data_IF_853627968900
#
_entry.id   IF_853627968900
#
_cell.length_a   1.000
_cell.length_b   1.000
_cell.length_c   1.000
_cell.angle_alpha   90.00
_cell.angle_beta   90.00
_cell.angle_gamma   90.00
#
_symmetry.space_group_name_H-M   'P 1'
#
loop_
_entity.id
_entity.type
_entity.pdbx_description
1 polymer ?
#
# COMPACT_ATOMS: atom_id res chain seq x y z
N UNK A 1 47.35 66.53 10.58
CA UNK A 1 47.19 65.69 9.77
C UNK A 1 46.94 64.13 9.74
N UNK A 2 45.87 64.22 9.57
CA UNK A 2 45.54 62.80 8.92
C UNK A 2 45.57 62.19 7.42
N UNK A 3 46.52 61.53 6.81
CA UNK A 3 46.87 61.61 5.96
C UNK A 3 47.28 59.91 5.35
N UNK A 4 45.99 59.19 5.17
CA UNK A 4 46.41 57.78 4.64
C UNK A 4 45.44 57.09 5.46
N UNK A 5 43.96 56.93 4.28
CA UNK A 5 42.74 55.86 4.03
C UNK A 5 43.98 54.64 3.73
N UNK A 6 44.20 53.60 4.66
CA UNK A 6 44.51 52.50 4.27
C UNK A 6 43.07 51.60 4.34
N UNK A 7 42.77 51.63 3.30
CA UNK A 7 42.01 50.67 2.47
C UNK A 7 42.16 49.51 2.81
N UNK A 8 41.90 48.91 4.44
CA UNK A 8 42.19 47.49 4.63
C UNK A 8 41.27 46.72 3.98
N UNK A 9 41.35 45.61 3.24
CA UNK A 9 40.41 44.55 2.65
C UNK A 9 40.68 43.67 4.26
N UNK A 10 39.35 42.90 4.05
CA UNK A 10 39.58 41.56 5.11
C UNK A 10 40.01 40.81 4.44
N UNK A 11 41.34 40.42 3.72
CA UNK A 11 42.12 39.33 2.86
C UNK A 11 43.40 40.07 3.45
N UNK A 12 43.23 41.14 4.39
CA UNK A 12 44.93 42.26 4.61
C UNK A 12 45.17 41.75 5.98
N UNK A 13 43.76 41.43 6.58
CA UNK A 13 44.10 41.32 7.93
C UNK A 13 45.02 40.21 8.17
N UNK A 14 45.70 39.92 9.66
CA UNK A 14 46.63 38.82 9.59
C UNK A 14 46.12 37.33 10.20
N UNK A 15 44.45 37.17 10.51
CA UNK A 15 44.04 36.57 11.09
C UNK A 15 42.63 36.22 10.06
N UNK A 16 43.03 36.19 8.74
CA UNK A 16 41.95 36.05 7.37
C UNK A 16 42.76 35.23 6.61
N UNK A 17 42.01 34.54 5.41
CA UNK A 17 42.72 34.26 4.77
C UNK A 17 43.41 35.08 3.67
N UNK A 18 44.55 34.26 3.02
CA UNK A 18 44.87 35.79 1.71
C UNK A 18 44.38 35.74 0.25
N UNK A 19 43.66 35.07 0.08
CA UNK A 19 42.71 34.70 -1.48
C UNK A 19 41.19 34.57 -1.31
N UNK A 20 40.49 35.14 -2.25
CA UNK A 20 39.13 34.61 -1.99
C UNK A 20 39.33 33.52 -3.94
N UNK A 21 40.34 33.20 -4.27
CA UNK A 21 40.32 31.99 -4.97
C UNK A 21 39.78 30.85 -4.78
N UNK A 22 39.22 30.09 -5.20
CA UNK A 22 38.54 28.85 -4.66
C UNK A 22 37.82 28.96 -3.47
N UNK A 23 37.30 29.99 -3.23
CA UNK A 23 36.75 29.76 -2.04
C UNK A 23 35.10 30.29 -2.06
N UNK A 24 34.78 30.66 -3.62
CA UNK A 24 33.46 30.74 -3.91
C UNK A 24 32.48 29.71 -3.28
N UNK A 25 31.12 30.24 -2.83
CA UNK A 25 30.58 29.44 -2.21
C UNK A 25 30.70 28.86 -0.91
N UNK A 26 31.75 29.62 -0.26
CA UNK A 26 32.21 28.84 0.91
C UNK A 26 32.22 29.63 2.05
N UNK A 27 31.90 29.85 3.32
CA UNK A 27 31.60 30.70 4.44
C UNK A 27 32.29 31.03 4.99
N UNK A 28 32.65 32.09 6.20
CA UNK A 28 33.47 32.11 7.09
C UNK A 28 33.25 31.63 8.21
N UNK A 29 34.29 30.93 9.00
CA UNK A 29 33.82 30.84 10.13
C UNK A 29 35.69 30.62 11.28
N UNK A 30 35.25 30.67 12.69
CA UNK A 30 36.70 30.84 13.30
C UNK A 30 37.07 29.58 13.38
N UNK A 31 38.16 29.21 13.00
CA UNK A 31 38.93 27.74 13.81
C UNK A 31 39.79 28.41 15.14
N UNK A 32 39.42 26.85 15.78
CA UNK A 32 39.86 26.71 17.00
C UNK A 32 41.37 26.17 16.68
N UNK A 33 41.21 25.56 15.47
CA UNK A 33 42.53 24.65 15.80
C UNK A 33 43.64 25.10 14.80
N UNK A 34 43.33 26.71 14.77
CA UNK A 34 44.30 27.36 14.14
C UNK A 34 44.68 28.19 14.82
N UNK A 35 44.47 28.43 15.93
CA UNK A 35 44.92 29.38 17.09
C UNK A 35 43.80 30.54 16.64
N UNK A 36 42.33 30.65 16.41
CA UNK A 36 41.50 31.40 16.73
C UNK A 36 40.90 32.08 15.30
N UNK A 37 42.22 31.43 14.00
CA UNK A 37 41.66 32.33 12.83
C UNK A 37 40.55 32.14 12.10
N UNK A 38 40.29 33.20 11.36
CA UNK A 38 38.67 33.07 9.95
C UNK A 38 39.60 32.31 8.98
N UNK A 39 38.87 31.42 8.52
CA UNK A 39 39.08 30.44 7.59
C UNK A 39 37.41 30.15 6.66
N UNK A 40 37.60 30.48 5.58
CA UNK A 40 36.48 29.96 4.71
C UNK A 40 36.44 28.23 4.56
N UNK A 41 34.92 27.99 4.90
CA UNK A 41 34.84 26.59 4.88
C UNK A 41 33.28 26.18 3.77
N UNK A 42 33.15 24.78 3.70
CA UNK A 42 31.92 24.73 2.98
C UNK A 42 31.09 24.29 3.54
N UNK A 43 29.94 24.24 3.66
CA UNK A 43 28.66 23.55 4.24
C UNK A 43 28.16 22.69 4.03
N UNK A 44 28.48 21.49 4.74
CA UNK A 44 28.05 20.23 4.27
C UNK A 44 27.11 19.54 5.86
N UNK A 45 26.12 19.08 5.28
CA UNK A 45 25.26 18.15 6.21
C UNK A 45 25.90 17.57 7.79
N UNK A 46 27.09 17.16 6.98
CA UNK A 46 28.03 16.72 8.47
C UNK A 46 28.52 18.01 9.65
N UNK A 47 28.42 18.63 9.34
CA UNK A 47 29.14 19.94 9.84
C UNK A 47 27.75 20.60 10.44
N UNK A 48 26.72 20.43 10.14
CA UNK A 48 25.08 20.67 10.66
C UNK A 48 24.63 20.33 11.42
N UNK A 49 24.89 20.63 12.81
CA UNK A 49 23.67 19.95 13.69
C UNK A 49 22.49 19.68 13.31
N UNK A 50 22.10 18.50 13.24
CA UNK A 50 20.29 18.15 13.22
C UNK A 50 19.57 18.64 14.42
N UNK A 51 19.01 19.64 14.23
CA UNK A 51 17.98 20.06 15.28
C UNK A 51 16.78 19.34 15.20
N UNK A 52 15.66 20.60 15.48
CA UNK A 52 14.52 20.24 14.91
C UNK A 52 13.99 19.40 13.39
N UNK A 53 14.73 19.76 12.55
CA UNK A 53 15.05 19.73 11.09
C UNK A 53 15.94 18.78 10.97
N UNK A 54 15.36 16.91 10.54
CA UNK A 54 16.23 16.07 10.30
C UNK A 54 16.33 16.20 8.94
N UNK A 55 17.55 15.45 8.77
CA UNK A 55 18.06 15.41 7.47
C UNK A 55 17.50 14.21 6.63
N UNK A 56 16.92 13.88 5.57
CA UNK A 56 16.76 12.35 5.40
C UNK A 56 17.64 11.36 5.12
N UNK A 57 17.41 10.65 5.47
CA UNK A 57 18.51 9.28 5.16
C UNK A 57 17.60 8.06 4.95
N UNK A 58 18.18 6.89 4.38
CA UNK A 58 17.40 5.62 3.63
C UNK A 58 17.18 4.50 5.19
N UNK A 59 17.99 4.65 6.01
CA UNK A 59 17.62 4.28 7.18
C UNK A 59 16.88 4.90 7.80
N UNK A 60 16.40 6.09 8.09
CA UNK A 60 15.30 7.07 8.75
C UNK A 60 14.22 6.81 7.62
N UNK A 61 14.31 6.41 6.77
CA UNK A 61 12.37 7.00 5.94
C UNK A 61 12.29 5.18 5.73
N UNK A 62 13.21 3.83 6.22
CA UNK A 62 12.94 2.58 6.56
C UNK A 62 12.36 2.60 7.36
N UNK A 63 13.49 2.73 8.82
CA UNK A 63 12.43 2.61 9.96
C UNK A 63 11.61 3.26 9.78
N UNK A 64 10.96 4.63 9.77
CA UNK A 64 9.60 5.02 9.77
C UNK A 64 8.33 4.48 9.04
N UNK A 65 8.85 3.76 7.91
CA UNK A 65 7.88 3.16 7.11
C UNK A 65 7.68 1.61 7.91
N UNK A 66 8.71 0.72 8.88
CA UNK A 66 8.63 -0.45 9.58
C UNK A 66 7.18 0.03 10.20
N UNK A 67 8.16 0.98 11.56
CA UNK A 67 7.06 1.19 12.40
C UNK A 67 5.78 2.04 12.39
N UNK A 68 5.24 2.70 10.90
CA UNK A 68 3.85 2.34 10.79
C UNK A 68 3.28 1.64 9.74
N UNK A 69 3.80 0.50 9.60
CA UNK A 69 3.60 -0.64 9.31
C UNK A 69 3.33 -1.75 10.36
N UNK A 70 4.58 -1.75 11.50
CA UNK A 70 3.71 -2.56 12.73
C UNK A 70 2.91 -2.12 13.57
N UNK A 71 3.11 -1.06 13.60
CA UNK A 71 1.49 -0.03 14.30
C UNK A 71 0.24 0.35 13.81
N UNK A 72 0.02 -0.41 12.18
CA UNK A 72 -1.05 -0.25 11.77
C UNK A 72 -1.31 1.24 11.47
N UNK A 73 -0.54 2.50 11.73
CA UNK A 73 -0.99 3.48 11.05
C UNK A 73 -1.50 4.04 10.19
N UNK A 74 -1.12 2.87 8.64
CA UNK A 74 -1.17 3.24 7.43
C UNK A 74 -2.51 2.72 7.22
N UNK A 75 -3.04 3.46 6.85
CA UNK A 75 -4.98 2.81 6.68
C UNK A 75 -5.22 2.47 5.44
N UNK A 76 -4.07 2.49 4.07
CA UNK A 76 -4.52 2.36 2.95
C UNK A 76 -3.32 2.23 1.95
N UNK A 77 -2.97 1.26 1.49
CA UNK A 77 -1.50 0.75 0.64
C UNK A 77 -1.90 0.69 -0.74
N UNK A 78 -1.76 1.64 -1.92
CA UNK A 78 -2.41 1.41 -2.80
C UNK A 78 -0.60 1.25 -4.23
N UNK A 79 -0.66 0.08 -4.42
CA UNK A 79 0.19 -0.55 -5.15
C UNK A 79 0.15 -0.85 -6.72
N UNK A 80 0.68 -0.32 -7.72
CA UNK A 80 0.76 -0.10 -9.40
C UNK A 80 0.92 -1.55 -9.77
N UNK A 81 1.69 -2.19 -8.78
CA UNK A 81 2.31 -3.61 -9.45
C UNK A 81 2.18 -4.86 -8.57
N UNK A 82 3.15 -5.66 -8.94
CA UNK A 82 2.44 -7.32 -7.81
C UNK A 82 2.90 -7.04 -6.74
N UNK A 83 2.52 -7.99 -5.60
CA UNK A 83 3.01 -7.91 -3.84
C UNK A 83 3.36 -8.96 -4.14
N UNK A 84 4.55 -9.74 -3.67
CA UNK A 84 5.02 -11.07 -3.84
C UNK A 84 5.10 -10.97 -2.10
N UNK A 85 4.44 -11.93 -1.57
CA UNK A 85 4.81 -12.26 0.07
C UNK A 85 4.61 -13.55 0.37
N UNK A 86 5.17 -14.21 1.47
CA UNK A 86 4.74 -15.59 2.21
C UNK A 86 3.54 -15.95 2.27
N UNK A 87 2.66 -14.93 2.94
CA UNK A 87 1.66 -15.26 3.87
C UNK A 87 0.50 -13.67 3.77
N UNK A 88 -1.24 -14.11 3.22
CA UNK A 88 -1.83 -12.90 2.96
C UNK A 88 -3.07 -13.16 4.21
N UNK A 89 -2.89 -12.43 5.68
CA UNK A 89 -3.74 -13.22 6.81
C UNK A 89 -5.38 -12.01 6.60
N UNK A 90 -6.23 -11.85 6.86
CA UNK A 90 -7.36 -10.86 7.14
C UNK A 90 -7.63 -11.12 8.40
N UNK A 91 -7.65 -10.15 8.95
CA UNK A 91 -8.20 -9.92 10.30
C UNK A 91 -9.62 -10.09 10.53
N UNK A 92 -10.42 -10.93 11.27
CA UNK A 92 -11.90 -11.91 11.46
C UNK A 92 -12.02 -12.10 12.12
N UNK A 93 -11.45 -11.54 13.83
CA UNK A 93 -12.02 -11.88 14.97
C UNK A 93 -13.11 -11.17 15.27
N UNK A 94 -14.18 -11.94 16.03
CA UNK A 94 -15.60 -11.96 16.26
C UNK A 94 -15.92 -10.59 16.93
N UNK A 95 -15.05 -10.37 17.55
CA UNK A 95 -14.79 -9.39 18.80
C UNK A 95 -14.93 -8.10 17.93
N UNK A 96 -13.97 -7.63 16.70
CA UNK A 96 -14.24 -6.89 16.12
C UNK A 96 -15.33 -6.38 14.92
N UNK A 97 -16.44 -7.27 15.28
CA UNK A 97 -17.27 -7.24 14.12
C UNK A 97 -18.70 -6.88 15.23
N UNK A 98 -19.77 -6.41 14.12
CA UNK A 98 -21.34 -6.54 14.79
C UNK A 98 -21.98 -6.97 13.89
N UNK A 99 -23.45 -6.67 14.41
CA UNK A 99 -24.74 -7.65 13.53
C UNK A 99 -24.65 -8.86 12.30
N UNK A 100 -23.29 -9.34 13.15
CA UNK A 100 -22.98 -10.79 12.66
C UNK A 100 -24.43 -11.42 12.56
N UNK A 101 -24.74 -11.96 11.18
CA UNK A 101 -25.72 -12.82 10.60
C UNK A 101 -25.32 -14.13 9.51
N UNK A 102 -25.85 -14.92 9.42
CA UNK A 102 -25.52 -15.89 7.99
C UNK A 102 -26.31 -15.52 7.20
N UNK A 103 -25.24 -15.87 5.87
CA UNK A 103 -25.93 -15.76 4.75
C UNK A 103 -27.08 -16.66 4.18
N UNK A 104 -28.27 -15.98 3.68
CA UNK A 104 -28.90 -17.64 2.97
C UNK A 104 -28.29 -17.99 1.57
N UNK A 105 -27.87 -19.51 1.63
CA UNK A 105 -27.40 -20.09 1.05
C UNK A 105 -28.02 -19.95 -0.32
N UNK A 106 -29.07 -19.90 -0.54
CA UNK A 106 -29.70 -19.94 -2.33
C UNK A 106 -29.42 -18.88 -2.68
N UNK A 107 -29.95 -17.36 -2.01
CA UNK A 107 -29.68 -15.92 -2.26
C UNK A 107 -27.90 -16.17 -2.89
N UNK A 108 -27.16 -16.58 -1.88
CA UNK A 108 -25.84 -16.87 -2.42
C UNK A 108 -25.79 -17.30 -3.62
N UNK A 109 -26.35 -18.40 -3.93
CA UNK A 109 -26.27 -19.39 -5.00
C UNK A 109 -26.70 -18.48 -6.17
N UNK A 110 -28.03 -17.68 -6.15
CA UNK A 110 -28.49 -17.31 -6.87
C UNK A 110 -27.37 -15.46 -7.78
N UNK A 111 -26.60 -15.07 -6.56
CA UNK A 111 -26.20 -14.31 -7.12
C UNK A 111 -25.00 -14.73 -7.80
N UNK A 112 -24.42 -15.73 -6.94
CA UNK A 112 -22.89 -16.35 -7.95
C UNK A 112 -23.00 -16.27 -9.24
N UNK A 113 -24.60 -17.30 -9.58
CA UNK A 113 -24.94 -17.93 -10.96
C UNK A 113 -25.16 -16.38 -12.04
N UNK A 114 -25.46 -15.34 -11.33
CA UNK A 114 -24.89 -14.22 -12.34
C UNK A 114 -23.77 -13.73 -12.78
N UNK A 115 -22.92 -13.80 -11.93
CA UNK A 115 -21.31 -13.55 -12.25
C UNK A 115 -21.20 -13.97 -13.39
N UNK A 116 -20.31 -13.56 -14.18
CA UNK A 116 -19.32 -13.94 -15.27
C UNK A 116 -18.01 -13.67 -15.21
N UNK A 117 -17.64 -14.97 -15.11
CA UNK A 117 -15.90 -15.03 -15.70
C UNK A 117 -15.55 -14.38 -16.59
N UNK A 118 -14.37 -14.00 -16.78
CA UNK A 118 -13.87 -13.37 -18.11
C UNK A 118 -12.47 -13.89 -17.95
N UNK A 119 -11.76 -13.10 -19.09
CA UNK A 119 -10.65 -13.51 -19.41
C UNK A 119 -10.11 -12.36 -20.28
N UNK A 120 -9.41 -11.30 -19.76
CA UNK A 120 -8.48 -10.16 -20.24
C UNK A 120 -7.15 -10.22 -20.32
N UNK A 121 -6.34 -8.77 -20.44
CA UNK A 121 -5.77 -8.26 -20.42
C UNK A 121 -5.68 -6.92 -20.31
N UNK A 122 -4.32 -6.64 -19.14
CA UNK A 122 -4.46 -5.16 -19.16
C UNK A 122 -3.59 -4.11 -19.87
N UNK A 123 -4.25 -3.36 -20.25
CA UNK A 123 -3.93 -2.38 -20.92
C UNK A 123 -2.39 -1.97 -21.07
N UNK A 124 -1.92 -1.72 -20.14
CA UNK A 124 -0.22 -1.71 -19.71
C UNK A 124 0.54 -2.57 -19.64
N UNK A 125 0.18 -3.62 -19.58
CA UNK A 125 0.66 -5.03 -19.93
C UNK A 125 0.01 -5.80 -20.41
N UNK A 126 -0.17 -5.79 -22.40
CA UNK A 126 -0.43 -6.53 -23.09
C UNK A 126 0.35 -7.92 -23.33
N UNK A 127 -0.56 -8.78 -23.33
CA UNK A 127 -0.01 -10.34 -23.77
C UNK A 127 0.34 -10.82 -22.43
N UNK A 128 -0.23 -10.92 -21.88
CA UNK A 128 -0.21 -11.28 -20.06
C UNK A 128 -1.87 -11.75 -19.77
N UNK A 129 -2.51 -13.05 -20.29
CA UNK A 129 -3.90 -13.06 -19.73
C UNK A 129 -4.17 -13.29 -18.73
N UNK A 130 -5.29 -12.51 -17.63
CA UNK A 130 -5.78 -12.40 -16.54
C UNK A 130 -7.17 -13.54 -16.32
N UNK A 131 -7.54 -13.33 -15.77
CA UNK A 131 -8.85 -14.22 -15.25
C UNK A 131 -9.45 -13.54 -14.17
N UNK A 132 -10.58 -12.50 -14.24
CA UNK A 132 -11.28 -12.82 -13.00
C UNK A 132 -13.04 -12.15 -13.49
N UNK A 133 -13.46 -10.93 -12.50
CA UNK A 133 -14.68 -10.29 -12.78
C UNK A 133 -14.59 -9.20 -13.46
N UNK A 134 -15.31 -8.37 -14.40
CA UNK A 134 -15.26 -6.88 -14.41
C UNK A 134 -16.14 -6.37 -13.23
N UNK A 135 -15.44 -4.96 -12.30
CA UNK A 135 -16.33 -4.75 -11.34
C UNK A 135 -17.57 -3.82 -11.85
N UNK A 136 -17.69 -3.25 -13.15
CA UNK A 136 -19.07 -3.00 -13.51
C UNK A 136 -20.04 -4.17 -13.70
N UNK A 137 -19.95 -5.41 -14.21
CA UNK A 137 -20.71 -6.19 -14.09
C UNK A 137 -20.91 -7.16 -12.58
N UNK A 138 -20.04 -6.83 -11.94
CA UNK A 138 -19.77 -7.26 -10.40
C UNK A 138 -21.05 -6.61 -9.48
N UNK A 139 -20.74 -5.03 -9.67
CA UNK A 139 -21.86 -4.22 -9.02
C UNK A 139 -23.12 -4.01 -9.22
N UNK A 140 -23.90 -4.83 -9.91
CA UNK A 140 -25.10 -4.73 -10.95
C UNK A 140 -25.48 -5.90 -9.66
N UNK A 141 -24.69 -6.93 -9.30
CA UNK A 141 -25.36 -7.78 -8.84
C UNK A 141 -24.75 -7.60 -7.32
N UNK A 142 -23.39 -7.64 -6.62
CA UNK A 142 -22.97 -7.77 -5.67
C UNK A 142 -22.22 -5.86 -5.68
N UNK A 143 -22.94 -5.00 -5.21
CA UNK A 143 -22.48 -3.97 -5.15
C UNK A 143 -21.57 -3.16 -3.82
N UNK A 144 -21.57 -4.10 -2.42
CA UNK A 144 -20.77 -4.02 -1.78
C UNK A 144 -19.30 -4.48 -1.70
N UNK A 145 -19.12 -5.68 -2.80
CA UNK A 145 -17.82 -6.25 -3.34
C UNK A 145 -16.91 -5.17 -4.31
N UNK A 146 -17.76 -3.79 -4.37
CA UNK A 146 -17.00 -3.51 -5.60
C UNK A 146 -16.77 -1.54 -4.81
N UNK A 147 -15.22 -1.39 -5.13
CA UNK A 147 -15.08 0.33 -4.28
C UNK A 147 -14.45 0.63 -5.50
N UNK A 148 -14.77 2.22 -5.37
CA UNK A 148 -14.15 2.97 -6.52
C UNK A 148 -13.72 4.34 -5.87
N UNK A 149 -12.29 4.35 -6.15
CA UNK A 149 -10.90 5.31 -5.72
C UNK A 149 -10.54 6.01 -6.61
N UNK A 150 -10.95 7.26 -6.93
CA UNK A 150 -10.20 8.52 -8.18
C UNK A 150 -11.16 8.13 -9.25
N UNK A 151 -11.90 7.13 -9.33
CA UNK A 151 -12.74 7.30 -10.54
C UNK A 151 -12.72 5.62 -11.25
N UNK A 152 -11.69 4.94 -10.38
CA UNK A 152 -11.45 3.53 -10.68
C UNK A 152 -12.20 2.74 -9.71
N UNK A 153 -13.08 1.65 -10.79
CA UNK A 153 -13.26 0.18 -9.90
C UNK A 153 -12.19 -0.76 -9.34
N UNK A 154 -12.81 -1.41 -7.82
CA UNK A 154 -11.38 -2.29 -7.83
C UNK A 154 -12.69 -3.46 -7.01
N UNK A 155 -12.68 -4.90 -7.27
CA UNK A 155 -13.12 -5.74 -6.60
C UNK A 155 -12.63 -6.49 -5.59
N UNK A 156 -13.38 -6.43 -4.56
CA UNK A 156 -13.10 -6.77 -3.47
C UNK A 156 -12.76 -8.93 -3.46
N UNK A 157 -11.86 -9.57 -3.94
CA UNK A 157 -12.27 -10.91 -4.29
C UNK A 157 -11.96 -12.04 -2.87
N UNK A 158 -11.42 -11.32 -1.73
CA UNK A 158 -11.28 -12.07 -0.30
C UNK A 158 -13.02 -12.20 -0.03
N UNK A 159 -14.04 -11.29 -0.12
CA UNK A 159 -15.52 -11.51 0.43
C UNK A 159 -16.39 -11.86 -0.83
N UNK A 160 -15.51 -12.54 -1.95
CA UNK A 160 -16.34 -13.32 -2.61
C UNK A 160 -16.49 -15.14 -2.25
N UNK A 161 -15.19 -15.33 -1.49
CA UNK A 161 -15.21 -16.08 -0.98
C UNK A 161 -16.64 -16.56 -0.33
N UNK A 162 -16.97 -15.87 1.09
CA UNK A 162 -18.71 -16.12 1.57
C UNK A 162 -19.32 -16.21 0.89
N UNK A 163 -19.49 -16.05 -0.49
CA UNK A 163 -20.64 -16.31 -1.59
C UNK A 163 -20.64 -17.62 -2.12
N UNK A 164 -19.52 -18.20 -2.36
CA UNK A 164 -18.87 -19.54 -3.19
C UNK A 164 -19.21 -20.61 -1.75
N UNK A 165 -18.79 -20.14 -0.72
CA UNK A 165 -19.17 -21.00 0.62
C UNK A 165 -20.76 -21.72 0.50
N UNK A 166 -21.47 -20.42 0.32
CA UNK A 166 -22.50 -20.72 0.62
C UNK A 166 -23.46 -21.27 -0.83
N UNK A 167 -22.78 -20.89 -1.47
CA UNK A 167 -23.45 -21.13 -2.58
C UNK A 167 -23.12 -22.74 -2.86
N UNK A 168 -22.34 -23.67 -2.60
CA UNK A 168 -21.46 -25.08 -2.23
C UNK A 168 -22.43 -25.60 -1.58
N UNK A 169 -22.99 -24.95 -0.15
CA UNK A 169 -23.51 -25.62 0.96
C UNK A 169 -24.77 -26.05 0.17
N UNK A 170 -25.60 -24.81 -0.58
CA UNK A 170 -27.04 -25.07 -1.09
C UNK A 170 -26.94 -25.88 -2.31
N UNK A 171 -26.04 -26.09 -3.34
CA UNK A 171 -25.53 -27.36 -4.07
C UNK A 171 -25.63 -28.61 -3.42
N UNK A 172 -25.17 -28.40 -2.64
CA UNK A 172 -24.92 -29.98 -1.49
C UNK A 172 -26.66 -30.34 -1.38
N UNK A 173 -27.12 -29.74 -0.28
CA UNK A 173 -28.01 -29.64 0.15
C UNK A 173 -29.16 -30.23 -1.35
N UNK A 174 -29.35 -29.63 -2.02
CA UNK A 174 -30.00 -29.97 -3.66
C UNK A 174 -29.94 -31.18 -4.07
N UNK A 175 -28.99 -31.36 -4.25
CA UNK A 175 -28.06 -32.67 -4.93
C UNK A 175 -28.44 -34.25 -3.91
N UNK A 176 -28.60 -33.91 -2.37
CA UNK A 176 -29.10 -34.86 -1.45
C UNK A 176 -30.66 -34.76 -1.69
N UNK A 177 -31.14 -33.73 -1.70
CA UNK A 177 -32.91 -34.01 -1.35
C UNK A 177 -32.96 -34.92 -3.08
N UNK A 178 -32.21 -34.53 -4.29
CA UNK A 178 -32.62 -34.99 -4.93
C UNK A 178 -32.39 -36.76 -5.64
N UNK A 179 -30.86 -37.15 -5.00
CA UNK A 179 -30.75 -38.10 -4.27
C UNK A 179 -32.08 -39.30 -3.45
N UNK A 180 -32.17 -38.49 -2.62
CA UNK A 180 -33.50 -38.76 -1.62
C UNK A 180 -34.92 -39.25 -2.62
N UNK A 181 -35.01 -38.28 -3.53
CA UNK A 181 -36.04 -38.29 -4.35
C UNK A 181 -36.29 -39.66 -5.46
N UNK A 182 -34.85 -39.61 -5.91
CA UNK A 182 -34.30 -40.49 -7.00
C UNK A 182 -34.67 -42.09 -6.82
N UNK A 183 -33.83 -42.47 -5.13
CA UNK A 183 -33.92 -43.43 -3.90
C UNK A 183 -35.50 -44.14 -4.03
N UNK A 184 -36.47 -43.07 -3.66
CA UNK A 184 -37.86 -43.21 -3.28
C UNK A 184 -38.82 -43.55 -4.56
N UNK A 185 -38.31 -43.18 -5.76
CA UNK A 185 -39.01 -43.18 -6.92
C UNK A 185 -38.95 -45.03 -7.41
N UNK A 186 -37.63 -45.34 -7.16
CA UNK A 186 -36.53 -46.45 -7.38
C UNK A 186 -37.60 -47.66 -6.55
N UNK A 187 -37.85 -47.23 -5.49
CA UNK A 187 -38.54 -48.27 -4.40
C UNK A 187 -39.64 -48.45 -4.90
N UNK A 188 -40.46 -47.61 -5.47
CA UNK A 188 -42.10 -47.35 -5.13
C UNK A 188 -41.80 -48.68 -6.57
N UNK A 189 -41.19 -48.20 -8.02
CA UNK A 189 -40.60 -49.06 -9.11
C UNK A 189 -41.05 -50.61 -8.70
N UNK A 190 -40.01 -50.81 -7.56
CA UNK A 190 -39.94 -52.34 -7.43
C UNK A 190 -40.79 -52.76 -6.55
N UNK A 191 -42.41 -52.18 -5.97
CA UNK A 191 -43.25 -52.78 -5.73
C UNK A 191 -44.61 -52.46 -6.47
N UNK A 192 -44.16 -51.79 -7.71
CA UNK A 192 -45.43 -51.88 -8.48
C UNK A 192 -45.35 -52.96 -9.78
N UNK A 193 -44.29 -53.97 -9.52
CA UNK A 193 -44.20 -55.11 -10.07
C UNK A 193 -44.75 -56.71 -9.54
#
# INVERSE_FOLDING_TARGET
MYTGSVSETFLSLQDTPTTYTENIDKYLRVSYAEGGSVVFDSINTDKVPEQSNLYYTDERVNSRIQTKLQDKSISNISISGSIICNEVLAESDARLKRNVADLNSESCLHAVCQLRPKSYEFIVNPHQPRFGVIAQELEQVLPSLVNTTNGSKSVNYVEVIPFLIGSIQHLKHTVECLQNEVLMMQSQLKYSR
#
